data_IF_667932664814
#
_entry.id   IF_667932664814
#
_cell.length_a   1.000
_cell.length_b   1.000
_cell.length_c   1.000
_cell.angle_alpha   90.00
_cell.angle_beta   90.00
_cell.angle_gamma   90.00
#
_symmetry.space_group_name_H-M   'P 1'
#
loop_
_entity.id
_entity.type
_entity.pdbx_description
1 polymer ?
#
# COMPACT_ATOMS: atom_id res chain seq x y z
N UNK A 1 -44.28 -36.96 38.74
CA UNK A 1 -43.81 -37.99 38.01
C UNK A 1 -43.84 -38.71 37.04
N UNK A 2 -42.16 -38.27 36.50
CA UNK A 2 -41.96 -39.12 35.34
C UNK A 2 -40.39 -38.30 35.23
N UNK A 3 -39.79 -39.22 35.80
CA UNK A 3 -37.86 -39.21 35.74
C UNK A 3 -37.62 -39.97 34.62
N UNK A 4 -36.34 -39.87 34.05
CA UNK A 4 -35.53 -40.96 33.12
C UNK A 4 -35.28 -40.36 31.67
N UNK A 5 -33.66 -40.15 31.67
CA UNK A 5 -33.20 -40.04 30.77
C UNK A 5 -33.62 -39.82 28.91
N UNK A 6 -32.23 -38.71 28.67
CA UNK A 6 -30.89 -39.64 27.83
C UNK A 6 -30.13 -38.44 28.07
N UNK A 7 -28.92 -38.83 28.71
CA UNK A 7 -27.73 -38.18 28.52
C UNK A 7 -26.68 -39.07 27.55
N UNK A 8 -25.99 -38.11 27.13
CA UNK A 8 -24.69 -38.92 26.49
C UNK A 8 -24.50 -38.66 24.94
N UNK A 9 -23.19 -38.57 24.68
CA UNK A 9 -22.57 -38.74 23.02
C UNK A 9 -22.92 -37.79 22.01
N UNK A 10 -21.91 -36.77 22.04
CA UNK A 10 -20.45 -37.07 21.41
C UNK A 10 -19.74 -35.61 21.69
N UNK A 11 -18.78 -35.55 22.33
CA UNK A 11 -17.46 -34.85 22.53
C UNK A 11 -16.84 -35.28 20.86
N UNK A 12 -16.05 -34.22 20.09
CA UNK A 12 -15.31 -34.62 19.41
C UNK A 12 -15.51 -33.10 18.48
N UNK A 13 -14.06 -32.16 18.58
CA UNK A 13 -13.92 -31.19 17.83
C UNK A 13 -13.70 -30.06 18.85
N UNK A 14 -12.49 -30.35 20.39
CA UNK A 14 -12.16 -29.15 20.44
C UNK A 14 -10.25 -29.85 20.07
N UNK A 15 -10.40 -29.64 18.28
CA UNK A 15 -8.61 -29.85 18.10
C UNK A 15 -8.28 -28.32 17.83
N UNK A 16 -7.89 -28.18 19.44
CA UNK A 16 -6.45 -27.19 19.63
C UNK A 16 -5.41 -26.91 17.66
N UNK A 17 -6.02 -25.35 17.51
CA UNK A 17 -4.94 -25.45 16.55
C UNK A 17 -4.84 -24.26 16.90
N UNK A 18 -3.80 -24.30 18.14
CA UNK A 18 -2.84 -23.44 18.87
C UNK A 18 -1.85 -23.09 17.76
N UNK A 19 -2.02 -22.12 16.97
CA UNK A 19 -0.87 -21.83 16.02
C UNK A 19 0.16 -21.47 17.12
N UNK A 20 1.24 -22.12 17.09
CA UNK A 20 2.45 -21.06 17.68
C UNK A 20 2.95 -19.74 17.43
N UNK A 21 2.12 -18.65 17.95
CA UNK A 21 2.34 -17.52 17.54
C UNK A 21 3.88 -16.88 17.26
N UNK A 22 4.75 -17.57 17.04
CA UNK A 22 6.00 -17.51 17.00
C UNK A 22 6.02 -15.70 16.05
N UNK A 23 6.58 -14.86 17.22
CA UNK A 23 7.15 -13.57 17.37
C UNK A 23 7.72 -13.30 16.40
N UNK A 24 8.22 -12.56 15.64
CA UNK A 24 8.96 -11.94 14.01
C UNK A 24 10.45 -11.56 15.54
N UNK A 25 11.42 -12.24 14.66
CA UNK A 25 12.49 -11.73 15.55
C UNK A 25 12.41 -10.35 15.72
N UNK A 26 12.81 -9.50 16.45
CA UNK A 26 12.55 -8.26 17.37
C UNK A 26 14.07 -7.17 16.36
N UNK A 27 15.29 -8.50 15.58
CA UNK A 27 15.71 -7.82 15.04
C UNK A 27 15.70 -7.34 13.93
N UNK A 28 14.55 -8.29 12.97
CA UNK A 28 14.15 -7.68 12.10
C UNK A 28 13.57 -6.31 11.82
N UNK A 29 13.40 -5.66 13.16
CA UNK A 29 12.33 -4.71 13.16
C UNK A 29 13.09 -3.34 13.52
N UNK A 30 14.22 -3.64 14.61
CA UNK A 30 15.58 -3.48 14.21
C UNK A 30 15.98 -2.66 13.15
N UNK A 31 16.20 -2.93 12.08
CA UNK A 31 17.03 -2.93 11.17
C UNK A 31 15.83 -2.47 10.09
N UNK A 32 14.77 -2.96 9.68
CA UNK A 32 13.50 -1.40 9.21
C UNK A 32 13.86 -0.29 9.63
N UNK A 33 13.61 0.05 11.33
CA UNK A 33 13.55 1.11 11.37
C UNK A 33 15.17 1.66 10.95
N UNK A 34 16.30 0.77 11.72
CA UNK A 34 17.43 1.61 11.03
C UNK A 34 17.41 1.84 9.03
N UNK A 35 16.66 1.27 8.44
CA UNK A 35 16.87 1.12 6.96
C UNK A 35 16.03 2.69 6.81
N UNK A 36 15.18 2.58 7.74
CA UNK A 36 14.15 4.04 8.20
C UNK A 36 14.80 5.47 8.31
N UNK A 37 16.03 5.00 8.95
CA UNK A 37 17.06 5.95 9.47
C UNK A 37 16.23 6.51 10.87
N UNK A 38 15.47 5.58 11.93
CA UNK A 38 14.71 6.22 12.88
C UNK A 38 15.27 5.06 14.32
N UNK A 39 15.63 5.64 15.42
CA UNK A 39 16.38 4.95 16.29
C UNK A 39 15.16 4.98 17.54
N UNK A 40 13.72 4.52 17.25
CA UNK A 40 13.15 4.21 18.10
C UNK A 40 11.55 3.55 18.04
N UNK A 41 10.94 2.14 17.93
CA UNK A 41 10.06 2.20 17.54
C UNK A 41 9.26 2.45 19.22
N UNK A 42 8.02 2.52 19.04
CA UNK A 42 6.77 2.47 20.16
C UNK A 42 6.54 1.36 20.17
N UNK A 43 6.52 0.22 18.88
CA UNK A 43 5.88 -0.88 19.06
C UNK A 43 6.51 -1.84 17.76
N UNK A 44 6.87 -3.21 17.86
CA UNK A 44 7.97 -4.02 17.20
C UNK A 44 7.43 -5.11 16.70
N UNK A 45 6.57 -5.41 17.44
CA UNK A 45 5.66 -6.66 17.36
C UNK A 45 4.96 -7.29 15.64
N UNK A 46 5.03 -6.76 14.59
CA UNK A 46 4.51 -6.77 13.88
C UNK A 46 5.59 -6.85 12.81
N UNK A 47 6.92 -7.09 12.33
CA UNK A 47 8.12 -7.45 11.45
C UNK A 47 7.27 -8.75 10.69
N UNK A 48 6.58 -9.07 10.10
CA UNK A 48 6.56 -9.65 9.52
C UNK A 48 7.35 -10.05 7.85
N UNK A 49 7.57 -11.67 7.56
CA UNK A 49 8.23 -11.95 6.32
C UNK A 49 8.70 -10.98 5.44
N UNK A 50 7.45 -10.48 5.15
CA UNK A 50 7.26 -9.28 3.63
C UNK A 50 7.99 -7.83 4.32
N UNK A 51 8.36 -7.61 5.03
CA UNK A 51 9.04 -6.46 5.77
C UNK A 51 10.59 -7.21 5.29
N UNK A 52 11.03 -7.98 5.97
CA UNK A 52 12.19 -8.31 5.28
C UNK A 52 12.80 -8.77 3.87
N UNK A 53 11.25 -9.25 3.30
CA UNK A 53 11.80 -9.09 2.10
C UNK A 53 11.94 -8.01 1.23
N UNK A 54 10.88 -7.15 1.43
CA UNK A 54 11.56 -5.65 1.02
C UNK A 54 12.75 -4.90 1.30
N UNK A 55 13.78 -5.15 2.88
CA UNK A 55 14.55 -4.95 2.88
C UNK A 55 15.64 -5.38 1.86
N UNK A 56 16.10 -6.42 1.87
CA UNK A 56 16.39 -7.59 0.80
C UNK A 56 16.38 -7.21 -0.44
N UNK A 57 15.56 -6.76 -0.86
CA UNK A 57 15.20 -7.08 -2.20
C UNK A 57 15.04 -5.42 -2.61
N UNK A 58 15.80 -3.97 -1.75
CA UNK A 58 16.00 -2.50 -1.77
C UNK A 58 16.07 -2.06 -3.21
N UNK A 59 17.57 -2.78 -3.38
CA UNK A 59 18.63 -2.52 -4.87
C UNK A 59 18.20 -2.47 -6.09
N UNK A 60 16.77 -3.50 -5.94
CA UNK A 60 16.86 -3.98 -7.33
C UNK A 60 16.17 -2.89 -8.45
N UNK A 61 16.04 -3.53 -9.40
CA UNK A 61 15.95 -2.32 -10.26
C UNK A 61 14.48 -2.25 -9.81
N UNK A 62 13.68 -0.99 -10.29
CA UNK A 62 11.99 -0.94 -10.31
C UNK A 62 11.03 -2.17 -10.86
N UNK A 63 11.29 -2.42 -11.93
CA UNK A 63 10.93 -3.89 -12.44
C UNK A 63 11.23 -4.76 -12.06
N UNK A 64 12.68 -5.06 -11.75
CA UNK A 64 12.72 -6.27 -10.96
C UNK A 64 11.91 -6.77 -9.21
N UNK A 65 11.83 -5.41 -8.68
CA UNK A 65 10.95 -5.29 -7.46
C UNK A 65 9.76 -5.30 -7.55
N UNK A 66 9.08 -4.93 -8.82
CA UNK A 66 7.82 -4.79 -8.84
C UNK A 66 7.27 -6.62 -9.17
N UNK A 67 7.92 -7.31 -9.86
CA UNK A 67 7.78 -8.02 -10.36
C UNK A 67 7.79 -9.38 -9.37
N UNK A 68 9.12 -9.73 -8.30
CA UNK A 68 9.46 -10.12 -7.46
C UNK A 68 8.49 -9.83 -6.99
N UNK A 69 8.08 -8.70 -6.26
CA UNK A 69 6.99 -8.62 -5.03
C UNK A 69 5.63 -9.01 -5.53
N UNK A 70 5.07 -8.72 -6.65
CA UNK A 70 4.27 -9.42 -7.06
C UNK A 70 3.73 -10.75 -6.80
N UNK A 71 5.03 -11.41 -7.21
CA UNK A 71 5.37 -12.57 -6.73
C UNK A 71 4.71 -13.36 -5.05
N UNK A 72 5.47 -12.55 -4.22
CA UNK A 72 5.39 -12.46 -2.88
C UNK A 72 4.16 -12.48 -2.04
N UNK A 73 3.44 -11.25 -2.57
CA UNK A 73 2.03 -10.83 -2.07
C UNK A 73 0.94 -11.20 -2.53
N UNK A 74 1.25 -12.25 -3.57
CA UNK A 74 -0.08 -12.49 -4.60
C UNK A 74 -0.83 -11.35 -5.37
N UNK A 75 -1.62 -11.82 -6.67
CA UNK A 75 -1.85 -11.27 -7.80
C UNK A 75 -3.38 -10.72 -6.78
N UNK A 76 -3.82 -11.07 -5.42
CA UNK A 76 -5.14 -10.83 -4.97
C UNK A 76 -5.18 -9.34 -4.05
N UNK A 77 -4.03 -9.16 -3.54
CA UNK A 77 -3.83 -8.76 -2.50
C UNK A 77 -3.71 -6.73 -3.14
N UNK A 78 -4.01 -5.71 -2.08
CA UNK A 78 -3.99 -4.41 -2.49
C UNK A 78 -2.34 -4.18 -3.00
N UNK A 79 -1.49 -4.50 -2.48
CA UNK A 79 -0.21 -4.15 -3.06
C UNK A 79 -0.13 -4.62 -4.55
N UNK A 80 -0.95 -5.86 -5.18
CA UNK A 80 -0.97 -5.98 -6.59
C UNK A 80 -1.43 -5.17 -7.19
N UNK A 81 -2.64 -4.44 -7.19
CA UNK A 81 -2.96 -3.65 -7.25
C UNK A 81 -2.29 -2.18 -8.10
N UNK A 82 -1.90 -2.11 -6.65
CA UNK A 82 -0.39 -0.70 -6.61
C UNK A 82 0.24 -1.34 -8.14
N UNK A 83 0.62 -1.91 -7.60
CA UNK A 83 1.66 -2.72 -8.87
C UNK A 83 1.50 -2.34 -9.95
N UNK A 84 0.13 -3.05 -10.39
CA UNK A 84 -0.40 -3.55 -11.53
C UNK A 84 -0.30 -1.81 -12.34
N UNK A 85 -1.12 -0.74 -11.53
CA UNK A 85 -1.39 0.48 -11.58
C UNK A 85 -0.03 0.74 -12.06
N UNK A 86 0.89 1.24 -11.29
CA UNK A 86 2.46 1.45 -11.51
C UNK A 86 3.13 0.76 -13.24
N UNK A 87 2.81 -0.42 -13.04
CA UNK A 87 3.94 -1.49 -14.44
C UNK A 87 2.62 -0.60 -15.89
N UNK A 88 1.12 -0.25 -15.64
CA UNK A 88 0.58 0.23 -16.69
C UNK A 88 0.94 1.13 -17.08
N UNK A 89 1.22 2.42 -15.90
CA UNK A 89 2.07 3.82 -16.51
C UNK A 89 3.26 3.61 -17.13
N UNK A 90 4.40 2.67 -16.57
CA UNK A 90 5.44 2.39 -17.42
C UNK A 90 5.25 2.19 -18.41
N UNK A 91 4.45 1.08 -18.90
CA UNK A 91 4.01 0.68 -20.06
C UNK A 91 3.71 1.72 -21.07
N UNK A 92 3.38 3.00 -20.80
CA UNK A 92 2.45 3.84 -21.69
C UNK A 92 1.39 3.82 -22.39
N UNK A 93 0.41 3.10 -21.42
CA UNK A 93 -0.71 3.04 -21.42
C UNK A 93 -2.58 3.36 -20.49
N UNK A 94 -2.03 4.68 -21.48
CA UNK A 94 -3.16 5.37 -20.63
C UNK A 94 -4.31 5.33 -20.12
N UNK A 95 -5.68 4.57 -21.05
CA UNK A 95 -6.18 3.99 -21.14
C UNK A 95 -6.74 2.40 -20.17
N UNK A 96 -5.06 1.60 -19.65
CA UNK A 96 -5.26 0.75 -18.78
C UNK A 96 -4.87 1.27 -17.26
N UNK A 97 -4.22 2.38 -17.60
CA UNK A 97 -3.88 3.03 -16.32
C UNK A 97 -4.89 3.83 -15.16
N UNK A 98 -5.67 4.52 -16.49
CA UNK A 98 -7.27 4.91 -15.93
C UNK A 98 -8.17 3.73 -15.12
N UNK A 99 -8.20 2.44 -15.87
CA UNK A 99 -9.25 1.68 -15.54
C UNK A 99 -8.30 1.13 -14.15
N UNK A 100 -7.22 1.11 -13.96
CA UNK A 100 -6.49 0.07 -13.02
C UNK A 100 -6.15 1.28 -11.72
N UNK A 101 -6.05 2.06 -12.01
CA UNK A 101 -5.66 3.17 -11.01
C UNK A 101 -6.79 3.67 -10.02
N UNK A 102 -8.06 3.38 -10.68
CA UNK A 102 -9.36 3.63 -10.06
C UNK A 102 -9.51 2.44 -9.42
N UNK A 103 -9.07 1.88 -9.74
CA UNK A 103 -9.90 -0.09 -8.78
C UNK A 103 -8.70 0.17 -7.82
N UNK A 104 -7.26 0.08 -7.79
CA UNK A 104 -6.19 0.20 -6.99
C UNK A 104 -6.83 1.40 -5.55
N UNK A 105 -6.77 2.51 -5.84
CA UNK A 105 -7.20 3.75 -5.18
C UNK A 105 -8.43 3.02 -4.23
N UNK A 106 -9.67 3.01 -5.00
CA UNK A 106 -10.63 2.18 -4.25
C UNK A 106 -10.11 0.85 -3.40
N UNK A 107 -9.80 0.48 -3.88
CA UNK A 107 -9.09 -1.10 -2.72
C UNK A 107 -8.58 -0.72 -1.69
N UNK A 108 -7.24 0.31 -1.94
CA UNK A 108 -6.80 0.40 -0.92
C UNK A 108 -7.50 1.39 0.12
N UNK A 109 -7.99 2.48 -0.33
CA UNK A 109 -9.37 3.25 0.45
C UNK A 109 -10.44 2.32 1.35
N UNK A 110 -10.94 1.24 0.83
CA UNK A 110 -11.57 0.15 1.38
C UNK A 110 -10.75 -0.52 2.67
N UNK A 111 -9.78 -1.29 2.23
CA UNK A 111 -8.71 -1.90 2.96
C UNK A 111 -8.10 -1.05 3.82
N UNK A 112 -7.71 0.00 3.85
CA UNK A 112 -7.47 0.72 4.90
C UNK A 112 -7.93 1.35 5.81
N UNK A 113 -9.61 1.84 5.45
CA UNK A 113 -10.26 2.19 6.11
C UNK A 113 -10.78 1.13 7.27
N UNK A 114 -11.51 -0.17 6.48
CA UNK A 114 -11.82 -1.28 7.14
C UNK A 114 -10.36 -1.39 8.64
N UNK A 115 -9.64 -1.14 8.31
CA UNK A 115 -8.59 -1.43 9.33
C UNK A 115 -8.30 -0.32 10.26
N UNK A 116 -9.08 0.54 9.79
CA UNK A 116 -9.12 2.20 11.11
C UNK A 116 -7.95 2.86 10.58
N UNK A 117 -7.10 2.77 9.48
CA UNK A 117 -5.93 3.52 9.08
C UNK A 117 -6.07 4.41 8.28
N UNK A 118 -6.65 5.43 8.40
CA UNK A 118 -7.04 6.45 7.73
C UNK A 118 -6.00 7.46 6.73
N UNK A 119 -4.97 7.49 7.65
CA UNK A 119 -3.44 7.71 7.02
C UNK A 119 -3.96 7.30 5.65
N UNK A 120 -3.45 6.03 6.12
CA UNK A 120 -3.17 5.23 4.53
C UNK A 120 -4.24 5.37 3.44
N UNK A 121 -5.70 4.99 4.07
CA UNK A 121 -6.34 5.02 2.88
C UNK A 121 -6.24 5.95 2.09
N UNK A 122 -5.93 7.66 3.06
CA UNK A 122 -5.75 8.62 1.86
C UNK A 122 -5.17 8.83 1.34
N UNK A 123 -3.75 8.29 2.03
CA UNK A 123 -2.60 8.97 0.62
C UNK A 123 -2.62 7.93 -0.11
N UNK A 124 -2.74 6.43 -0.20
CA UNK A 124 -2.84 5.76 -1.45
C UNK A 124 -3.90 5.47 -2.32
N UNK A 125 -5.47 6.08 -1.78
CA UNK A 125 -6.50 6.42 -2.80
C UNK A 125 -5.83 7.36 -3.73
N UNK A 126 -5.32 8.47 -2.97
CA UNK A 126 -5.48 9.66 -3.81
C UNK A 126 -4.13 10.05 -4.76
N UNK A 127 -2.91 8.84 -4.16
CA UNK A 127 -1.78 8.75 -4.95
C UNK A 127 -2.35 7.80 -6.60
N UNK A 128 -3.20 7.00 -6.16
CA UNK A 128 -3.88 6.25 -7.07
C UNK A 128 -5.12 7.00 -8.31
N UNK A 129 -5.38 7.93 -7.54
CA UNK A 129 -6.66 8.96 -7.92
C UNK A 129 -5.72 10.24 -8.90
N UNK A 130 -4.45 10.49 -8.44
CA UNK A 130 -3.87 11.37 -8.95
C UNK A 130 -3.18 10.68 -10.13
N UNK A 131 -3.05 9.98 -10.19
CA UNK A 131 -2.46 8.74 -11.48
C UNK A 131 -3.42 8.33 -12.76
N UNK A 132 -4.67 8.59 -11.99
CA UNK A 132 -5.70 7.84 -13.06
C UNK A 132 -6.25 9.63 -13.80
N UNK A 133 -6.20 10.88 -12.92
CA UNK A 133 -6.12 12.16 -13.48
C UNK A 133 -4.92 12.43 -14.75
N UNK A 134 -3.36 12.11 -14.09
CA UNK A 134 -2.84 12.46 -14.97
C UNK A 134 -3.09 11.10 -16.56
N UNK A 135 -3.59 10.09 -16.21
CA UNK A 135 -4.14 9.32 -17.60
C UNK A 135 -4.91 10.24 -18.02
N UNK A 136 -5.98 10.38 -17.64
CA UNK A 136 -7.04 11.37 -18.37
C UNK A 136 -6.49 12.47 -19.39
N UNK A 137 -6.41 12.87 -18.50
CA UNK A 137 -4.83 14.46 -19.16
C UNK A 137 -4.20 13.57 -20.31
N UNK A 138 -3.35 12.55 -20.60
CA UNK A 138 -2.70 11.78 -21.49
C UNK A 138 -3.29 11.44 -22.53
N UNK A 139 -4.64 11.03 -22.50
CA UNK A 139 -6.20 10.67 -23.81
C UNK A 139 -5.73 11.41 -23.95
N UNK A 140 -6.67 12.61 -23.10
CA UNK A 140 -7.87 13.67 -23.88
C UNK A 140 -6.75 14.77 -24.55
N UNK A 141 -5.01 15.19 -24.27
CA UNK A 141 -4.90 16.34 -24.52
C UNK A 141 -5.36 17.82 -23.79
N UNK A 142 -5.15 18.95 -24.44
CA UNK A 142 -5.52 19.99 -24.27
C UNK A 142 -7.27 20.26 -24.63
N UNK A 143 -8.03 19.65 -24.41
CA UNK A 143 -9.24 20.01 -25.03
C UNK A 143 -10.06 20.35 -23.77
N UNK A 144 -10.91 21.77 -24.10
CA UNK A 144 -11.68 22.34 -23.01
C UNK A 144 -12.84 21.25 -22.43
N UNK A 145 -13.04 20.28 -23.27
CA UNK A 145 -14.05 19.23 -22.88
C UNK A 145 -13.53 18.25 -21.36
N UNK A 146 -12.20 18.40 -22.13
CA UNK A 146 -11.23 17.24 -20.92
C UNK A 146 -11.38 18.41 -19.11
N UNK A 147 -11.22 19.58 -19.70
CA UNK A 147 -11.35 20.71 -18.82
C UNK A 147 -11.90 20.12 -17.48
N UNK A 148 -13.48 20.05 -17.82
CA UNK A 148 -14.19 20.06 -16.68
C UNK A 148 -14.51 18.66 -16.40
N UNK A 149 -13.76 17.41 -16.51
CA UNK A 149 -13.81 16.51 -15.86
C UNK A 149 -12.88 16.30 -15.08
N UNK A 150 -11.39 16.79 -15.70
CA UNK A 150 -10.17 16.77 -14.78
C UNK A 150 -10.55 17.88 -13.39
N UNK A 151 -10.92 18.76 -13.92
CA UNK A 151 -11.16 19.69 -12.65
C UNK A 151 -12.32 19.54 -11.18
N UNK A 152 -13.02 18.04 -11.56
CA UNK A 152 -13.45 17.22 -10.33
C UNK A 152 -12.75 16.42 -9.89
N UNK A 153 -11.65 15.42 -10.62
CA UNK A 153 -11.03 14.93 -9.79
C UNK A 153 -9.55 15.65 -9.42
N UNK A 154 -9.26 16.82 -10.16
CA UNK A 154 -8.22 17.80 -9.27
C UNK A 154 -9.07 18.23 -7.93
N UNK A 155 -10.12 18.52 -8.26
CA UNK A 155 -10.53 19.16 -6.54
C UNK A 155 -10.92 17.85 -5.93
N UNK A 156 -10.73 16.58 -5.97
CA UNK A 156 -10.60 15.61 -5.13
C UNK A 156 -9.52 14.91 -4.65
N UNK A 157 -7.94 15.67 -5.10
CA UNK A 157 -6.52 15.61 -5.24
C UNK A 157 -6.51 16.69 -4.26
N UNK A 158 -7.12 18.15 -4.81
CA UNK A 158 -6.22 19.14 -4.19
C UNK A 158 -7.08 19.48 -2.70
N UNK A 159 -8.29 18.62 -2.53
CA UNK A 159 -8.61 18.87 -0.97
C UNK A 159 -8.02 17.95 0.19
N UNK A 160 -6.82 17.46 -0.16
CA UNK A 160 -6.14 16.74 0.28
C UNK A 160 -4.96 18.20 1.24
N UNK A 161 -4.57 17.80 2.82
CA UNK A 161 -3.38 17.49 3.05
C UNK A 161 -2.55 18.46 1.94
N UNK A 162 -1.79 19.28 1.79
CA UNK A 162 -0.84 19.35 1.22
C UNK A 162 0.61 18.59 2.38
N UNK A 163 0.63 17.27 1.33
CA UNK A 163 2.15 17.03 2.00
C UNK A 163 3.10 18.06 1.68
N UNK A 164 3.33 18.53 3.16
CA UNK A 164 4.13 19.32 4.07
C UNK A 164 5.54 19.54 3.04
N UNK A 165 5.85 18.63 2.29
CA UNK A 165 7.41 18.53 1.93
C UNK A 165 7.51 18.46 0.26
N UNK A 166 8.77 18.94 -0.39
CA UNK A 166 9.10 18.78 -1.42
C UNK A 166 8.08 17.72 -2.38
N UNK A 167 7.45 16.87 -2.09
CA UNK A 167 6.64 15.52 -2.77
C UNK A 167 6.08 16.34 -3.58
N UNK A 168 5.22 17.71 -3.84
CA UNK A 168 4.61 18.18 -4.71
C UNK A 168 4.96 17.68 -6.50
N UNK A 169 6.14 17.52 -6.67
CA UNK A 169 6.96 17.32 -8.11
C UNK A 169 7.41 16.31 -8.59
N UNK A 170 7.01 15.25 -7.88
CA UNK A 170 6.94 14.33 -8.27
C UNK A 170 5.88 13.51 -8.88
N UNK A 171 5.92 12.54 -9.85
CA UNK A 171 5.06 11.65 -10.75
C UNK A 171 4.33 11.23 -9.78
N UNK A 172 2.75 10.83 -9.67
CA UNK A 172 1.75 10.28 -9.08
C UNK A 172 2.30 8.80 -8.79
N UNK A 173 2.75 8.15 -10.21
CA UNK A 173 3.55 6.93 -9.92
C UNK A 173 4.75 6.42 -9.74
N UNK A 174 5.27 7.96 -9.26
CA UNK A 174 6.92 7.45 -8.65
C UNK A 174 6.65 7.51 -6.80
N UNK A 175 5.70 8.43 -6.93
CA UNK A 175 5.09 8.38 -5.16
C UNK A 175 4.67 7.27 -5.08
N UNK A 176 3.83 5.99 -5.72
CA UNK A 176 2.72 5.28 -5.65
C UNK A 176 3.93 4.36 -5.48
N UNK A 177 5.07 3.76 -6.54
CA UNK A 177 6.05 3.11 -6.20
C UNK A 177 7.06 3.22 -5.06
N UNK A 178 6.97 4.06 -4.49
CA UNK A 178 8.21 4.62 -3.40
C UNK A 178 6.97 4.11 -2.24
N UNK A 179 5.58 4.22 -2.20
CA UNK A 179 5.26 3.86 -0.97
C UNK A 179 5.15 2.65 -1.12
N UNK A 180 4.94 1.81 -2.22
CA UNK A 180 5.43 0.01 -2.45
C UNK A 180 6.40 -0.70 -2.24
N UNK A 181 7.36 0.35 -2.00
CA UNK A 181 8.52 0.09 -1.79
C UNK A 181 9.05 0.09 -0.46
N UNK A 182 8.82 0.94 0.35
CA UNK A 182 8.88 1.36 1.38
C UNK A 182 7.82 1.32 2.50
N UNK A 183 6.89 0.83 2.57
CA UNK A 183 5.91 1.03 3.41
C UNK A 183 5.25 -0.35 3.47
N UNK A 184 6.02 -0.82 4.73
CA UNK A 184 5.47 -2.21 5.30
C UNK A 184 4.62 -2.35 5.93
N UNK A 185 3.94 -1.19 6.38
CA UNK A 185 2.92 -1.25 7.53
C UNK A 185 3.26 -0.88 9.21
N UNK A 186 4.16 -0.92 9.19
CA UNK A 186 4.92 -1.07 10.60
C UNK A 186 4.76 0.25 11.72
N UNK A 187 5.16 1.47 10.66
CA UNK A 187 4.93 2.58 11.36
C UNK A 187 4.03 3.74 10.78
N UNK A 188 3.50 4.81 11.10
CA UNK A 188 2.54 5.77 11.15
C UNK A 188 3.17 6.41 9.59
N UNK A 189 2.34 6.00 8.59
CA UNK A 189 2.60 6.61 7.03
C UNK A 189 3.23 7.89 7.16
N UNK A 190 2.75 9.07 7.98
CA UNK A 190 3.38 10.10 8.53
C UNK A 190 5.02 10.03 8.53
N UNK A 191 5.55 8.97 9.22
CA UNK A 191 7.02 9.19 9.51
C UNK A 191 7.85 8.44 8.57
N UNK A 192 6.97 7.56 7.83
CA UNK A 192 7.74 7.35 6.57
C UNK A 192 7.43 8.33 5.38
N UNK A 193 6.59 9.18 5.00
CA UNK A 193 6.71 9.48 4.28
C UNK A 193 7.81 11.37 4.71
N UNK A 194 8.13 11.12 5.91
CA UNK A 194 9.10 12.14 6.58
C UNK A 194 10.83 11.48 6.68
N UNK A 195 10.68 10.22 6.10
CA UNK A 195 11.97 9.72 6.04
C UNK A 195 12.44 10.24 4.38
N UNK A 196 14.32 9.93 5.63
CA UNK A 196 15.10 10.16 4.43
C UNK A 196 15.13 9.43 3.07
N UNK A 197 14.65 8.18 3.41
CA UNK A 197 14.87 6.80 2.49
C UNK A 197 13.62 7.14 1.47
N UNK A 198 12.26 7.92 1.74
CA UNK A 198 11.00 8.17 1.08
C UNK A 198 11.34 8.93 0.17
N UNK A 199 12.30 10.50 0.97
CA UNK A 199 12.88 11.44 0.00
C UNK A 199 13.95 10.91 -1.05
N UNK A 200 14.74 10.07 -0.63
CA UNK A 200 15.74 9.39 -1.54
C UNK A 200 15.61 8.47 -3.04
N UNK A 201 14.27 7.76 -2.29
CA UNK A 201 13.58 6.96 -3.53
C UNK A 201 12.54 8.10 -4.49
N UNK A 202 12.31 8.96 -3.82
CA UNK A 202 11.47 9.76 -4.85
C UNK A 202 12.53 10.37 -5.94
N UNK A 203 13.56 10.65 -5.70
CA UNK A 203 14.96 11.52 -6.26
C UNK A 203 15.71 10.37 -7.34
N UNK A 204 15.75 9.03 -6.98
CA UNK A 204 16.15 8.29 -7.68
C UNK A 204 15.51 7.95 -8.70
#
# INVERSE_FOLDING_TARGET
MFRILIATVISIFASQASAEYHSPPLDICLQYLEFLDRSNPTDLSDCDETTTWVIENRDLSSSEFLTSYLYKVGTRSFVAKNIAAIRSELAGSPMRTLSIADEAGRVAFYVFQSNQDFARAEIYSKTAYALELQSIIAMCGTTPECGYFTDELLATVEALPPMRHPQQRAAPSKILLCLTRLDNFVVPIEHLLLSDRFADCLRS
#
